data_IF_443491842941
#
_entry.id   IF_443491842941
#
_cell.length_a   1.000
_cell.length_b   1.000
_cell.length_c   1.000
_cell.angle_alpha   90.00
_cell.angle_beta   90.00
_cell.angle_gamma   90.00
#
_symmetry.space_group_name_H-M   'P 1'
#
loop_
_entity.id
_entity.type
_entity.pdbx_description
1 polymer ?
#
# COMPACT_ATOMS: atom_id res chain seq x y z
N UNK A 1 35.61 40.69 -44.48
CA UNK A 1 36.92 39.85 -43.00
C UNK A 1 35.28 39.88 -42.09
N UNK A 2 34.42 38.29 -42.01
CA UNK A 2 34.79 37.16 -41.14
C UNK A 2 34.57 37.87 -39.70
N UNK A 3 33.62 37.57 -39.13
CA UNK A 3 32.92 36.21 -38.47
C UNK A 3 31.57 36.56 -37.97
N UNK A 4 30.96 35.13 -38.07
CA UNK A 4 29.38 35.02 -37.10
C UNK A 4 30.20 34.58 -35.93
N UNK A 5 29.45 34.56 -35.13
CA UNK A 5 29.33 33.95 -33.64
C UNK A 5 27.85 33.70 -32.96
N UNK A 6 27.70 31.88 -33.47
CA UNK A 6 26.81 30.97 -32.47
C UNK A 6 25.30 31.15 -32.17
N UNK A 7 24.90 30.47 -33.08
CA UNK A 7 24.45 29.20 -32.84
C UNK A 7 24.51 28.88 -31.50
N UNK A 8 23.26 28.71 -30.57
CA UNK A 8 23.18 27.95 -29.13
C UNK A 8 21.79 28.91 -28.44
N UNK A 9 20.53 28.59 -28.37
CA UNK A 9 19.63 28.72 -27.56
C UNK A 9 18.16 28.25 -27.79
N UNK A 10 18.09 26.70 -27.49
CA UNK A 10 16.75 26.19 -27.31
C UNK A 10 16.76 25.05 -27.67
N UNK A 11 17.63 24.13 -26.75
CA UNK A 11 17.19 22.69 -26.44
C UNK A 11 16.64 22.59 -25.31
N UNK A 12 15.69 23.05 -24.84
CA UNK A 12 14.67 22.83 -23.92
C UNK A 12 14.19 21.61 -23.93
N UNK A 13 14.67 20.35 -23.58
CA UNK A 13 14.50 19.16 -23.73
C UNK A 13 14.37 18.91 -21.93
N UNK A 14 12.86 19.25 -22.05
CA UNK A 14 12.50 18.74 -20.98
C UNK A 14 12.94 17.47 -19.95
N UNK A 15 12.95 18.38 -19.14
CA UNK A 15 13.78 17.33 -17.28
C UNK A 15 12.42 17.09 -17.28
N UNK A 16 11.99 15.82 -17.92
CA UNK A 16 10.73 14.46 -16.94
C UNK A 16 11.55 14.33 -15.98
N UNK A 17 11.06 14.85 -14.82
CA UNK A 17 10.88 14.64 -13.78
C UNK A 17 10.93 13.54 -13.28
N UNK A 18 12.43 12.68 -13.29
CA UNK A 18 12.21 11.62 -12.45
C UNK A 18 11.62 11.90 -10.93
N UNK A 19 10.56 11.88 -10.77
CA UNK A 19 9.61 12.08 -9.48
C UNK A 19 10.25 10.37 -8.31
N UNK A 20 11.05 10.53 -7.53
CA UNK A 20 11.04 9.46 -7.06
C UNK A 20 9.64 9.16 -6.31
N UNK A 21 8.94 8.16 -6.41
CA UNK A 21 7.39 7.62 -5.86
C UNK A 21 7.41 8.86 -4.91
N UNK A 22 5.93 9.44 -4.67
CA UNK A 22 5.28 10.07 -3.49
C UNK A 22 4.57 8.71 -2.99
N UNK A 23 5.57 7.60 -2.11
CA UNK A 23 4.91 6.35 -1.80
C UNK A 23 5.42 6.87 0.12
N UNK A 24 4.56 7.26 0.61
CA UNK A 24 4.47 7.68 2.36
C UNK A 24 5.89 7.09 2.53
N UNK A 25 6.34 6.86 3.31
CA UNK A 25 8.07 6.67 4.34
C UNK A 25 7.41 5.06 4.37
N UNK A 26 8.03 4.22 2.85
CA UNK A 26 7.85 2.73 2.82
C UNK A 26 8.68 1.92 4.21
N UNK A 27 7.60 1.64 5.20
CA UNK A 27 8.09 1.27 6.42
C UNK A 27 8.97 -0.34 5.88
N UNK A 28 9.80 -0.59 6.37
CA UNK A 28 10.72 -1.39 6.09
C UNK A 28 11.00 -2.24 7.57
N UNK A 29 9.86 -3.72 7.41
CA UNK A 29 10.24 -4.37 8.80
C UNK A 29 11.46 -5.58 8.65
N UNK A 30 12.23 -5.87 9.61
CA UNK A 30 12.59 -7.35 9.73
C UNK A 30 12.48 -8.38 9.53
N UNK A 31 12.66 -8.90 8.69
CA UNK A 31 12.12 -10.96 8.68
C UNK A 31 12.96 -11.49 9.51
N UNK A 32 12.20 -12.21 10.83
CA UNK A 32 12.86 -12.94 11.78
C UNK A 32 13.37 -14.68 11.02
N UNK A 33 15.07 -14.33 10.75
CA UNK A 33 15.40 -15.78 10.08
C UNK A 33 16.48 -15.91 10.96
N UNK A 34 16.91 -17.21 10.96
CA UNK A 34 18.48 -17.22 11.18
C UNK A 34 19.21 -17.86 10.65
N UNK A 35 18.85 -17.40 9.24
CA UNK A 35 19.78 -17.29 8.34
C UNK A 35 19.22 -16.26 7.40
N UNK A 36 21.13 -16.11 6.74
CA UNK A 36 20.82 -14.54 6.12
C UNK A 36 21.28 -15.21 4.43
N UNK A 37 20.96 -14.55 3.46
CA UNK A 37 21.04 -15.41 2.15
C UNK A 37 21.09 -14.06 1.34
N UNK A 38 20.99 -12.42 1.89
CA UNK A 38 21.40 -11.53 1.14
C UNK A 38 22.81 -11.19 1.12
N UNK A 39 23.02 -10.62 0.32
CA UNK A 39 24.40 -9.83 -0.10
C UNK A 39 24.97 -9.28 1.26
N UNK A 40 26.34 -9.40 1.74
CA UNK A 40 26.87 -8.68 2.66
C UNK A 40 26.42 -7.32 3.04
N UNK A 41 26.43 -7.47 4.41
CA UNK A 41 25.61 -5.97 4.59
C UNK A 41 24.14 -5.85 4.77
N UNK A 42 23.41 -6.42 4.05
CA UNK A 42 22.21 -6.60 4.32
C UNK A 42 21.54 -8.16 4.90
N UNK A 43 20.30 -7.52 5.48
CA UNK A 43 19.52 -8.73 6.41
C UNK A 43 18.28 -8.91 5.50
N UNK A 44 17.64 -10.05 5.56
CA UNK A 44 15.81 -10.02 5.06
C UNK A 44 14.69 -9.09 5.46
N UNK A 45 14.37 -8.76 4.52
CA UNK A 45 13.64 -7.24 5.33
C UNK A 45 12.20 -8.21 4.65
N UNK A 46 11.38 -7.33 5.22
CA UNK A 46 9.40 -7.47 4.75
C UNK A 46 8.94 -6.03 4.26
N UNK A 47 8.74 -5.58 3.24
CA UNK A 47 8.01 -4.64 2.35
C UNK A 47 6.76 -5.16 1.42
N UNK A 48 5.55 -4.46 2.36
CA UNK A 48 4.54 -4.58 1.64
C UNK A 48 4.25 -6.16 1.18
N UNK A 49 4.60 -6.93 2.08
CA UNK A 49 4.37 -8.59 2.13
C UNK A 49 5.31 -9.49 1.75
N UNK A 50 6.21 -8.73 0.99
CA UNK A 50 7.33 -9.02 0.35
C UNK A 50 8.84 -9.41 0.96
N UNK A 51 9.22 -10.61 0.61
CA UNK A 51 10.64 -11.24 1.29
C UNK A 51 11.76 -10.33 0.26
N UNK A 52 12.51 -9.62 0.54
CA UNK A 52 13.88 -8.62 -0.42
C UNK A 52 14.82 -8.68 1.25
N UNK A 53 15.66 -8.14 0.04
CA UNK A 53 17.27 -8.08 1.03
C UNK A 53 17.37 -6.44 0.93
N UNK A 54 17.33 -5.79 2.18
CA UNK A 54 17.43 -4.60 2.71
C UNK A 54 17.91 -4.41 3.97
N UNK A 55 17.98 -2.87 4.47
CA UNK A 55 18.38 -2.91 5.90
C UNK A 55 16.96 -2.23 6.53
N UNK A 56 16.46 -3.03 8.11
CA UNK A 56 15.08 -2.66 8.99
C UNK A 56 15.36 -1.13 9.16
N UNK A 57 14.20 -0.39 8.68
CA UNK A 57 14.16 1.13 9.59
C UNK A 57 12.80 0.81 10.76
N UNK A 58 12.35 -0.27 10.83
CA UNK A 58 11.54 -0.13 12.35
C UNK A 58 12.43 -1.82 12.77
N UNK A 59 12.08 -1.73 13.85
CA UNK A 59 12.25 -2.24 15.19
C UNK A 59 11.37 -3.55 15.37
N UNK A 60 9.98 -3.30 14.87
CA UNK A 60 9.32 -4.65 15.05
C UNK A 60 8.84 -5.35 13.22
N UNK A 61 8.31 -6.52 13.90
CA UNK A 61 7.76 -7.63 12.40
C UNK A 61 6.65 -7.33 11.68
N UNK A 62 7.05 -7.10 10.34
CA UNK A 62 5.54 -6.91 9.33
C UNK A 62 4.14 -7.36 10.07
N UNK A 63 4.14 -8.77 10.45
CA UNK A 63 3.24 -9.41 11.49
C UNK A 63 2.83 -8.91 12.13
N UNK A 64 3.42 -8.06 13.40
CA UNK A 64 3.34 -7.39 14.31
C UNK A 64 2.42 -5.89 14.33
N UNK A 65 2.88 -5.67 13.33
CA UNK A 65 2.36 -3.97 12.73
C UNK A 65 1.04 -4.42 12.23
N UNK A 66 0.91 -5.29 11.14
CA UNK A 66 -0.28 -6.08 11.13
C UNK A 66 -1.33 -6.73 11.47
N UNK A 67 -0.74 -7.04 12.82
CA UNK A 67 -1.73 -7.37 13.78
C UNK A 67 -2.97 -6.36 13.92
N UNK A 68 -2.65 -5.05 14.02
CA UNK A 68 -3.88 -4.10 14.49
C UNK A 68 -5.17 -4.44 14.16
N UNK A 69 -6.28 -4.16 14.91
CA UNK A 69 -7.55 -4.42 14.73
C UNK A 69 -8.31 -3.91 14.04
N UNK A 70 -7.97 -3.72 12.54
CA UNK A 70 -9.23 -2.75 12.18
C UNK A 70 -10.46 -2.87 12.58
N UNK A 71 -10.80 -1.87 12.93
CA UNK A 71 -12.31 -1.77 13.01
C UNK A 71 -13.36 -2.71 12.64
N UNK A 72 -13.78 -3.44 12.76
CA UNK A 72 -14.67 -4.56 12.34
C UNK A 72 -16.21 -3.77 12.28
N UNK A 73 -16.62 -3.32 11.27
CA UNK A 73 -18.12 -2.60 11.05
C UNK A 73 -18.85 -3.56 11.88
N UNK A 74 -19.56 -3.63 12.67
CA UNK A 74 -20.77 -4.67 13.23
C UNK A 74 -22.08 -4.15 12.35
N UNK A 75 -22.33 -5.47 11.14
CA UNK A 75 -23.13 -5.40 10.31
C UNK A 75 -24.63 -5.82 11.41
N UNK A 76 -25.28 -4.84 11.95
CA UNK A 76 -26.39 -4.47 12.33
C UNK A 76 -27.58 -5.98 11.14
N UNK A 77 -27.26 -7.16 12.22
CA UNK A 77 -28.67 -7.89 11.88
C UNK A 77 -29.83 -7.27 12.01
N UNK A 78 -30.41 -7.09 10.90
CA UNK A 78 -31.59 -6.32 11.28
C UNK A 78 -32.60 -7.74 11.36
N UNK A 79 -33.29 -7.98 12.27
CA UNK A 79 -33.91 -8.74 12.92
C UNK A 79 -35.22 -8.75 12.25
N UNK A 80 -35.55 -9.24 11.38
CA UNK A 80 -37.20 -9.25 10.61
C UNK A 80 -37.74 -9.82 11.64
N UNK A 81 -38.75 -9.24 12.36
CA UNK A 81 -39.55 -9.63 13.23
C UNK A 81 -40.76 -10.22 12.12
N UNK A 82 -40.68 -11.75 12.91
CA UNK A 82 -41.87 -12.70 12.20
C UNK A 82 -42.93 -12.19 12.61
N UNK A 83 -43.41 -10.60 13.05
CA UNK A 83 -44.70 -10.53 13.20
C UNK A 83 -45.55 -10.13 11.57
N UNK A 84 -44.89 -10.56 10.54
CA UNK A 84 -45.18 -10.17 9.51
C UNK A 84 -46.22 -11.29 8.93
N UNK A 85 -46.48 -12.37 9.75
CA UNK A 85 -47.49 -13.73 9.23
C UNK A 85 -48.39 -13.21 8.81
N UNK A 86 -49.69 -12.26 8.78
CA UNK A 86 -50.28 -11.51 8.38
C UNK A 86 -49.97 -10.45 7.18
N UNK A 87 -49.94 -10.63 5.70
CA UNK A 87 -50.14 -10.86 4.41
C UNK A 87 -51.06 -10.45 3.64
N UNK A 88 -52.11 -9.84 3.64
CA UNK A 88 -53.04 -10.07 2.59
C UNK A 88 -52.43 -10.51 1.22
N UNK A 89 -53.03 -11.05 0.04
CA UNK A 89 -52.66 -11.13 -1.08
C UNK A 89 -52.12 -10.11 -1.83
N UNK A 90 -51.80 -9.54 -2.79
CA UNK A 90 -51.40 -9.00 -3.45
C UNK A 90 -50.41 -7.44 -2.13
N UNK A 91 -49.83 -7.84 -1.45
CA UNK A 91 -49.02 -6.46 -0.68
C UNK A 91 -47.38 -7.35 -1.22
N UNK A 92 -46.77 -6.36 -2.00
CA UNK A 92 -45.23 -6.25 -2.12
C UNK A 92 -44.23 -5.73 -0.93
N UNK A 93 -43.32 -6.82 -0.82
CA UNK A 93 -42.37 -6.53 0.74
C UNK A 93 -42.77 -7.23 1.81
N UNK A 94 -43.81 -8.56 1.87
CA UNK A 94 -43.65 -9.24 2.86
C UNK A 94 -42.93 -10.79 2.31
N UNK A 95 -42.03 -11.07 3.10
CA UNK A 95 -41.21 -12.39 3.06
C UNK A 95 -41.38 -12.88 4.63
#
# INVERSE_FOLDING_TARGET
>A
MRLLPTLTKGIALAFIAASPAMAGEAKIYPYPTNVNYCAPGYQPIMLNGVICCGQPTTGVTYRQMMRHPTPRVKKVKQQYSARRSDCPVGSKGCY
#
